data_IF_659577657453
#
_entry.id   IF_659577657453
#
_cell.length_a   1.000
_cell.length_b   1.000
_cell.length_c   1.000
_cell.angle_alpha   90.00
_cell.angle_beta   90.00
_cell.angle_gamma   90.00
#
_symmetry.space_group_name_H-M   'P 1'
#
loop_
_entity.id
_entity.type
_entity.pdbx_description
1 polymer ?
#
# COMPACT_ATOMS: atom_id res chain seq x y z
N UNK A 1 -4.46 -9.31 -9.38
CA UNK A 1 -4.07 -10.03 -8.87
C UNK A 1 -4.31 -11.07 -7.44
N UNK A 2 -5.73 -11.33 -7.75
CA UNK A 2 -6.12 -12.43 -6.65
C UNK A 2 -6.45 -12.11 -5.27
N UNK A 3 -6.73 -10.63 -5.09
CA UNK A 3 -6.59 -9.70 -3.55
C UNK A 3 -8.07 -8.85 -4.06
N UNK A 4 -8.37 -8.77 -2.93
CA UNK A 4 -9.82 -8.21 -2.43
C UNK A 4 -10.23 -7.74 -1.07
N UNK A 5 -9.95 -5.88 -1.05
CA UNK A 5 -10.18 -5.75 0.70
C UNK A 5 -11.45 -4.89 0.51
N UNK A 6 -12.27 -4.52 -0.93
CA UNK A 6 -13.17 -3.57 -0.78
C UNK A 6 -14.39 -4.50 -1.76
N UNK A 7 -15.89 -4.33 -0.72
CA UNK A 7 -17.23 -4.71 -2.06
C UNK A 7 -17.80 -3.89 -1.79
N UNK A 8 -18.76 -3.63 -2.72
CA UNK A 8 -19.82 -2.59 -3.13
C UNK A 8 -21.15 -4.39 -3.67
N UNK A 9 -21.85 -3.64 -3.40
CA UNK A 9 -23.19 -4.35 -3.90
C UNK A 9 -24.14 -2.92 -4.52
N UNK A 10 -24.16 -3.49 -6.00
CA UNK A 10 -25.38 -2.70 -6.89
C UNK A 10 -26.37 -3.38 -7.87
N UNK A 11 -27.30 -2.78 -7.42
CA UNK A 11 -28.62 -4.03 -8.19
C UNK A 11 -28.96 -5.41 -7.90
N UNK A 12 -28.12 -5.97 -6.58
CA UNK A 12 -27.73 -7.59 -7.07
C UNK A 12 -26.44 -8.06 -7.38
N UNK A 13 -25.46 -7.47 -8.18
CA UNK A 13 -24.22 -7.83 -8.38
C UNK A 13 -23.60 -7.30 -8.03
N UNK A 14 -21.95 -8.15 -7.15
CA UNK A 14 -21.32 -7.46 -6.73
C UNK A 14 -19.57 -7.25 -7.07
N UNK A 15 -19.52 -5.97 -6.48
CA UNK A 15 -18.33 -5.72 -7.33
C UNK A 15 -16.87 -5.79 -6.21
N UNK A 16 -15.49 -5.62 -6.48
CA UNK A 16 -14.82 -5.59 -5.52
C UNK A 16 -13.24 -5.68 -6.14
N UNK A 17 -12.63 -4.60 -5.08
CA UNK A 17 -11.68 -4.40 -5.85
C UNK A 17 -10.67 -4.39 -4.03
N UNK A 18 -9.43 -4.40 -4.78
CA UNK A 18 -8.32 -4.17 -4.05
C UNK A 18 -7.42 -2.98 -3.57
N UNK A 19 -7.53 -2.39 -2.86
CA UNK A 19 -6.91 -0.45 -2.68
C UNK A 19 -5.71 -0.40 -1.72
N UNK A 20 -5.51 -2.05 -1.14
CA UNK A 20 -3.80 -1.72 -0.71
C UNK A 20 -2.77 -0.89 -1.15
N UNK A 21 -2.73 -1.57 -2.64
CA UNK A 21 -1.23 -1.06 -3.03
C UNK A 21 -1.42 0.54 -4.08
N UNK A 22 -2.92 0.79 -4.17
CA UNK A 22 -2.72 1.93 -4.32
C UNK A 22 -2.90 2.86 -3.62
N UNK A 23 -3.25 2.89 -2.32
CA UNK A 23 -3.33 3.07 -1.04
C UNK A 23 -1.50 3.17 -0.81
N UNK A 24 -0.92 2.31 -0.77
CA UNK A 24 0.51 2.25 -0.33
C UNK A 24 1.26 3.17 -1.43
N UNK A 25 0.65 2.90 -2.72
CA UNK A 25 1.60 4.16 -3.58
C UNK A 25 1.21 5.57 -3.35
N UNK A 26 -0.14 6.07 -3.19
CA UNK A 26 -0.56 7.40 -2.50
C UNK A 26 0.56 8.23 -1.13
N UNK A 27 0.46 6.65 -0.46
CA UNK A 27 1.00 7.34 0.88
C UNK A 27 2.59 7.28 0.50
N UNK A 28 2.98 6.59 -0.53
CA UNK A 28 5.06 6.52 -0.89
C UNK A 28 5.11 7.90 -1.24
N UNK A 29 3.95 8.88 -2.27
CA UNK A 29 4.12 10.04 -2.84
C UNK A 29 3.66 11.21 -1.97
N UNK A 30 2.98 10.82 -0.91
CA UNK A 30 2.56 11.76 -0.05
C UNK A 30 3.95 11.92 1.07
N UNK A 31 4.69 11.04 1.22
CA UNK A 31 6.23 11.40 1.99
C UNK A 31 7.03 11.38 1.42
N UNK A 32 7.30 11.69 -0.21
CA UNK A 32 7.65 12.42 -0.69
C UNK A 32 8.70 10.99 -1.65
N UNK A 33 8.18 10.10 -1.69
CA UNK A 33 8.86 8.65 -2.35
C UNK A 33 7.69 8.16 -3.60
N UNK A 34 8.63 8.52 -5.34
CA UNK A 34 7.88 8.11 -6.26
C UNK A 34 7.69 6.97 -6.63
N UNK A 35 7.35 6.07 -6.64
CA UNK A 35 7.57 4.90 -7.88
C UNK A 35 8.29 4.53 -8.58
N UNK A 36 8.21 5.57 -9.87
CA UNK A 36 9.13 5.89 -10.77
C UNK A 36 10.31 6.16 -10.78
N UNK A 37 11.08 5.16 -11.05
CA UNK A 37 12.71 4.92 -10.89
C UNK A 37 13.13 4.30 -9.89
N UNK A 38 12.18 4.36 -8.53
CA UNK A 38 12.78 3.94 -7.20
C UNK A 38 12.84 2.40 -6.80
N UNK A 39 13.37 2.09 -5.87
CA UNK A 39 13.11 0.32 -5.67
C UNK A 39 12.88 0.18 -3.94
N UNK A 40 11.47 -0.70 -4.48
CA UNK A 40 10.69 -0.67 -3.12
C UNK A 40 11.38 -2.21 -2.77
N UNK A 41 11.87 -2.38 -1.35
CA UNK A 41 12.51 -4.04 -1.15
C UNK A 41 11.19 -4.14 -0.40
N UNK A 42 10.82 -5.57 -0.28
CA UNK A 42 9.24 -5.76 0.50
C UNK A 42 9.49 -7.49 0.77
N UNK A 43 8.93 -7.93 1.59
CA UNK A 43 8.77 -9.02 2.09
C UNK A 43 7.62 -9.73 2.27
N UNK A 44 7.30 -10.52 1.77
CA UNK A 44 5.54 -11.30 1.74
C UNK A 44 5.36 -11.49 0.65
N UNK A 45 4.41 -12.42 0.53
CA UNK A 45 3.27 -13.07 -0.44
C UNK A 45 1.51 -12.67 -0.56
N UNK A 46 1.45 -12.37 0.20
CA UNK A 46 0.03 -12.35 0.81
C UNK A 46 -0.74 -11.37 -0.04
N UNK A 47 -2.27 -11.43 0.04
CA UNK A 47 -2.92 -10.22 -0.90
C UNK A 47 -2.45 -9.46 -0.47
N UNK A 48 -1.99 -8.51 0.15
CA UNK A 48 -2.02 -7.07 0.67
C UNK A 48 -0.26 -6.70 -0.03
N UNK A 49 0.68 -7.62 -0.05
CA UNK A 49 1.72 -8.23 -1.09
C UNK A 49 1.86 -8.02 -2.26
N UNK A 50 0.89 -8.73 -2.65
CA UNK A 50 0.08 -9.01 -4.21
C UNK A 50 -0.07 -7.49 -4.51
N UNK A 51 -1.44 -6.75 -3.82
CA UNK A 51 -1.58 -5.50 -4.33
C UNK A 51 -0.58 -4.51 -4.42
N UNK A 52 0.35 -5.02 -3.44
CA UNK A 52 1.08 -3.49 -3.44
C UNK A 52 2.28 -3.74 -5.02
N UNK A 53 2.48 -4.74 -4.78
CA UNK A 53 3.60 -5.60 -6.35
C UNK A 53 2.94 -4.68 -7.49
N UNK A 54 1.54 -4.74 -7.43
CA UNK A 54 0.90 -4.48 -8.86
C UNK A 54 0.69 -3.05 -8.97
N UNK A 55 0.33 -2.11 -7.61
CA UNK A 55 0.61 -0.99 -7.92
C UNK A 55 1.55 -0.23 -7.95
N UNK A 56 2.81 -1.11 -7.25
CA UNK A 56 3.98 -0.14 -7.13
C UNK A 56 4.73 -0.74 -8.57
N UNK A 57 4.30 -1.51 -9.21
CA UNK A 57 5.16 -2.11 -10.46
C UNK A 57 4.10 -1.11 -12.06
N UNK A 58 3.01 -0.62 -11.61
CA UNK A 58 1.92 0.00 -12.25
C UNK A 58 2.87 1.42 -12.78
N UNK A 59 2.90 2.21 -11.47
CA UNK A 59 3.08 3.16 -11.27
C UNK A 59 4.91 3.04 -11.87
N UNK A 60 5.68 1.89 -11.97
CA UNK A 60 6.56 2.61 -13.23
C UNK A 60 8.14 1.95 -11.95
N UNK A 61 8.11 1.81 -10.50
CA UNK A 61 8.60 1.19 -9.81
C UNK A 61 9.49 0.00 -9.93
N UNK A 62 10.45 -0.55 -9.59
CA UNK A 62 10.96 -2.00 -9.53
C UNK A 62 10.71 -1.91 -7.89
N UNK A 63 10.70 -3.78 -7.88
CA UNK A 63 10.64 -4.61 -6.63
C UNK A 63 11.79 -5.54 -6.45
N UNK A 64 12.21 -5.33 -5.25
CA UNK A 64 13.57 -6.45 -4.78
C UNK A 64 12.64 -7.01 -3.78
N UNK A 65 12.58 -8.58 -3.85
CA UNK A 65 12.04 -9.24 -2.88
C UNK A 65 12.61 -10.01 -1.57
N UNK A 66 12.63 -10.07 -0.67
CA UNK A 66 13.04 -10.99 0.80
C UNK A 66 12.75 -11.87 0.78
N UNK A 67 13.14 -12.61 1.25
CA UNK A 67 12.52 -14.48 1.76
C UNK A 67 12.23 -13.82 2.93
N UNK A 68 10.73 -14.36 3.03
CA UNK A 68 9.62 -14.14 4.15
C UNK A 68 9.42 -15.64 4.31
N UNK A 69 7.96 -16.13 4.74
CA UNK A 69 7.35 -17.27 5.06
C UNK A 69 6.28 -17.37 4.19
N UNK A 70 6.08 -16.83 2.86
CA UNK A 70 5.29 -16.29 1.70
C UNK A 70 6.14 -15.89 1.12
N UNK A 71 6.47 -16.52 0.16
CA UNK A 71 6.93 -15.87 -1.03
C UNK A 71 5.82 -15.33 -2.00
N UNK A 72 6.53 -14.02 -2.69
CA UNK A 72 5.87 -13.28 -3.87
C UNK A 72 6.02 -14.37 -5.07
N UNK A 73 4.71 -14.69 -5.30
CA UNK A 73 4.17 -15.77 -6.63
C UNK A 73 4.83 -14.58 -7.88
N UNK A 74 4.64 -15.25 -8.98
CA UNK A 74 4.15 -14.30 -10.23
C UNK A 74 3.40 -14.01 -10.83
N UNK A 75 3.39 -12.65 -11.47
CA UNK A 75 2.27 -11.94 -11.46
C UNK A 75 2.17 -10.96 -12.43
N UNK A 76 1.90 -9.59 -12.68
CA UNK A 76 1.87 -8.47 -13.42
C UNK A 76 2.91 -8.12 -13.22
N UNK A 77 3.32 -7.84 -12.03
CA UNK A 77 4.74 -7.38 -11.53
C UNK A 77 6.08 -8.09 -11.92
N UNK A 78 5.97 -8.94 -12.80
CA UNK A 78 7.61 -10.02 -12.50
C UNK A 78 8.22 -9.35 -13.83
N UNK A 79 7.74 -8.32 -14.67
CA UNK A 79 9.12 -7.63 -14.96
C UNK A 79 9.42 -6.23 -14.51
N UNK A 80 9.05 -6.29 -13.26
CA UNK A 80 9.52 -4.92 -12.29
C UNK A 80 10.42 -6.07 -11.14
N UNK A 81 10.70 -7.19 -11.25
CA UNK A 81 11.36 -7.67 -10.58
C UNK A 81 13.01 -7.09 -10.59
N UNK A 82 13.72 -7.24 -9.53
CA UNK A 82 15.12 -6.94 -9.76
C UNK A 82 16.05 -7.42 -8.38
N UNK A 83 17.13 -7.75 -9.05
CA UNK A 83 17.98 -8.57 -7.74
C UNK A 83 18.97 -7.83 -7.37
N UNK A 84 19.31 -7.44 -5.68
CA UNK A 84 20.37 -6.98 -5.56
C UNK A 84 21.06 -5.40 -5.75
N UNK A 85 19.25 -4.53 -6.13
CA UNK A 85 19.19 -3.28 -5.95
C UNK A 85 19.25 -3.04 -5.23
N UNK A 86 20.17 -1.66 -4.46
CA UNK A 86 20.27 -0.44 -3.70
C UNK A 86 18.62 -0.23 -3.58
N UNK A 87 17.36 -0.26 -2.50
CA UNK A 87 16.39 -0.09 -1.97
C UNK A 87 15.93 1.54 -1.46
N UNK A 88 15.14 2.55 -2.48
CA UNK A 88 14.68 3.71 -1.72
C UNK A 88 13.69 3.35 -0.69
N UNK A 89 12.74 2.19 -0.71
CA UNK A 89 11.80 2.24 0.35
C UNK A 89 11.50 0.93 0.76
N UNK A 90 11.35 0.20 2.03
CA UNK A 90 11.53 -0.97 2.53
C UNK A 90 10.23 -1.10 3.34
N UNK A 91 9.39 -2.50 3.00
CA UNK A 91 8.03 -3.16 3.85
C UNK A 91 8.29 -4.41 3.87
N UNK A 92 7.77 -4.73 5.27
CA UNK A 92 7.47 -5.80 5.69
C UNK A 92 5.99 -6.50 5.98
N UNK A 93 5.42 -7.09 5.16
CA UNK A 93 4.22 -7.52 5.15
C UNK A 93 3.56 -9.33 5.30
N UNK A 94 5.09 -9.36 6.25
CA UNK A 94 4.78 -10.91 6.15
C UNK A 94 5.24 -11.56 8.01
N UNK A 95 4.80 -10.37 8.34
CA UNK A 95 4.99 -10.58 10.05
C UNK A 95 3.55 -10.38 10.41
N UNK A 96 3.66 -11.23 12.05
CA UNK A 96 2.99 -11.23 12.77
C UNK A 96 2.86 -10.44 13.92
N UNK A 97 1.15 -9.66 14.58
CA UNK A 97 0.19 -9.49 13.98
C UNK A 97 0.72 -8.68 12.81
N UNK A 98 -0.59 -8.57 11.59
CA UNK A 98 -0.23 -7.89 10.37
C UNK A 98 0.70 -6.85 10.25
N UNK A 99 1.74 -6.51 9.40
CA UNK A 99 2.54 -5.93 9.66
C UNK A 99 3.89 -5.38 10.59
N UNK A 100 4.72 -6.12 10.16
CA UNK A 100 5.98 -6.42 11.04
C UNK A 100 6.79 -5.03 10.62
N UNK A 101 7.69 -4.69 11.61
CA UNK A 101 8.97 -3.71 11.55
C UNK A 101 9.77 -4.35 10.47
N UNK A 102 10.04 -3.44 9.34
CA UNK A 102 11.03 -3.67 8.50
C UNK A 102 12.57 -2.82 8.35
N UNK A 103 13.05 -3.26 9.72
CA UNK A 103 14.15 -2.59 9.96
C UNK A 103 15.62 -3.14 10.04
N UNK A 104 14.86 -5.06 9.60
CA UNK A 104 16.33 -5.54 9.10
C UNK A 104 16.36 -5.32 7.73
N UNK A 105 15.56 -4.88 7.15
CA UNK A 105 16.23 -4.75 5.63
C UNK A 105 16.25 -3.13 5.05
N UNK A 106 17.49 -3.38 4.74
CA UNK A 106 18.21 -2.27 4.50
C UNK A 106 17.50 -1.36 3.14
N UNK A 107 17.08 -0.13 3.34
CA UNK A 107 16.56 0.62 2.10
C UNK A 107 16.95 2.18 3.18
N UNK A 108 16.34 3.58 1.95
CA UNK A 108 16.65 4.74 2.34
C UNK A 108 15.73 4.81 3.37
N UNK A 109 14.36 4.30 3.44
CA UNK A 109 13.35 4.57 4.48
C UNK A 109 12.77 3.17 4.51
N UNK A 110 12.40 2.73 5.44
CA UNK A 110 11.53 1.61 6.11
C UNK A 110 10.28 2.24 7.04
N UNK A 111 9.17 1.24 6.21
CA UNK A 111 7.63 1.99 6.44
C UNK A 111 7.46 0.67 6.87
N UNK A 112 6.35 1.02 7.92
CA UNK A 112 5.50 -0.25 9.18
C UNK A 112 3.86 0.06 8.59
N UNK A 113 3.12 -1.20 8.37
CA UNK A 113 1.74 -1.04 8.41
C UNK A 113 1.58 -1.89 9.86
N UNK A 114 1.28 -1.05 11.18
CA UNK A 114 1.18 -2.11 12.25
C UNK A 114 -0.55 -2.23 12.65
N UNK A 115 -1.25 -2.92 12.21
CA UNK A 115 -2.74 -3.46 12.89
C UNK A 115 -2.62 -3.46 14.33
N UNK A 116 -2.77 -3.17 15.53
CA UNK A 116 -2.83 -3.49 16.68
C UNK A 116 -2.66 -2.37 17.84
N UNK A 117 -2.43 -2.90 19.12
CA UNK A 117 -2.52 -1.89 20.13
C UNK A 117 -1.02 -0.90 19.89
N UNK A 118 -0.90 0.52 19.28
CA UNK A 118 -0.47 1.42 19.03
C UNK A 118 0.06 1.58 17.33
N UNK A 119 -1.51 1.18 17.28
CA UNK A 119 -1.67 1.27 15.59
C UNK A 119 -1.91 2.52 15.08
N UNK A 120 -2.23 3.59 16.08
CA UNK A 120 -2.81 5.05 16.04
C UNK A 120 -1.75 5.65 16.20
N UNK A 121 -0.19 5.47 16.34
CA UNK A 121 1.11 5.89 16.48
C UNK A 121 1.64 5.78 15.35
N UNK A 122 1.89 4.73 14.43
CA UNK A 122 2.31 4.80 13.37
C UNK A 122 1.82 5.65 12.19
N UNK A 123 2.91 6.59 11.76
CA UNK A 123 2.09 7.30 11.02
C UNK A 123 1.70 7.18 9.67
N UNK A 124 3.13 6.23 9.11
CA UNK A 124 2.51 5.46 7.63
C UNK A 124 1.79 4.67 7.41
N UNK A 125 1.69 4.07 8.63
CA UNK A 125 0.29 3.44 8.93
C UNK A 125 -1.07 3.97 8.86
N UNK A 126 -1.31 4.94 9.29
CA UNK A 126 -2.52 6.01 9.52
C UNK A 126 -2.87 6.38 7.54
N UNK A 127 -1.82 7.18 7.13
CA UNK A 127 -1.51 7.72 6.03
C UNK A 127 -2.20 6.69 5.09
N UNK A 128 -1.72 5.21 5.01
CA UNK A 128 -2.30 4.51 4.09
C UNK A 128 -3.29 4.00 4.32
N UNK A 129 -4.14 3.58 5.35
CA UNK A 129 -5.49 3.19 5.68
C UNK A 129 -6.83 4.14 4.98
N UNK A 130 -6.38 5.93 5.42
CA UNK A 130 -6.81 6.89 4.63
C UNK A 130 -6.78 6.85 3.20
N UNK A 131 -5.47 6.49 2.78
CA UNK A 131 -5.13 6.55 0.78
C UNK A 131 -5.88 5.44 0.63
N UNK A 132 -5.97 4.22 1.37
CA UNK A 132 -6.41 3.10 0.66
C UNK A 132 -8.23 3.37 0.38
N UNK A 133 -8.94 4.04 1.56
CA UNK A 133 -10.18 4.53 2.04
C UNK A 133 -10.56 5.65 0.70
N UNK A 134 -9.51 6.41 0.55
CA UNK A 134 -9.89 7.43 -0.07
C UNK A 134 -10.09 6.80 -1.98
N UNK A 135 -9.18 5.60 -2.29
CA UNK A 135 -9.19 5.12 -3.54
C UNK A 135 -10.31 4.29 -3.89
N UNK A 136 -10.71 3.52 -2.64
CA UNK A 136 -12.40 2.99 -2.60
C UNK A 136 -13.25 3.83 -2.45
N UNK A 137 -12.93 4.93 -2.57
CA UNK A 137 -14.10 5.77 -2.76
C UNK A 137 -14.02 6.37 -4.25
N UNK A 138 -13.32 6.54 -4.71
CA UNK A 138 -12.89 6.74 -6.19
C UNK A 138 -13.18 5.51 -6.93
N UNK A 139 -12.93 4.50 -6.99
CA UNK A 139 -12.65 3.53 -7.33
C UNK A 139 -13.98 2.56 -7.63
N UNK A 140 -14.98 2.76 -6.35
CA UNK A 140 -15.83 1.54 -6.20
C UNK A 140 -17.04 1.93 -5.80
N UNK A 141 -16.97 3.23 -4.65
CA UNK A 141 -18.16 3.53 -3.60
C UNK A 141 -18.84 5.28 -4.57
N UNK A 142 -17.82 6.08 -4.99
CA UNK A 142 -18.56 7.51 -5.80
C UNK A 142 -17.26 7.66 -6.78
N UNK A 143 -17.60 6.89 -8.27
CA UNK A 143 -16.63 7.14 -8.94
C UNK A 143 -17.00 8.21 -9.98
N UNK A 144 -18.44 8.19 -10.22
CA UNK A 144 -18.80 9.67 -10.95
C UNK A 144 -18.81 11.12 -10.34
N UNK A 145 -17.94 10.59 -8.54
CA UNK A 145 -17.94 11.96 -8.10
C UNK A 145 -16.04 12.13 -7.50
N UNK A 146 -15.35 11.11 -8.16
CA UNK A 146 -13.96 11.10 -8.02
C UNK A 146 -12.99 12.76 -8.15
N UNK A 147 -13.61 13.26 -9.05
CA UNK A 147 -12.52 14.86 -9.03
C UNK A 147 -13.46 15.84 -8.00
N UNK A 148 -14.43 15.26 -7.19
CA UNK A 148 -14.70 15.88 -6.16
C UNK A 148 -14.80 15.45 -4.66
N UNK A 149 -13.90 14.60 -4.86
CA UNK A 149 -13.60 14.06 -3.15
C UNK A 149 -11.93 14.98 -3.07
N UNK A 150 -11.91 15.00 -1.35
CA UNK A 150 -10.99 15.42 -0.82
C UNK A 150 -9.84 15.28 -0.73
N UNK A 151 -8.51 15.86 -1.28
CA UNK A 151 -7.30 15.14 -1.22
C UNK A 151 -6.62 14.52 0.06
N UNK A 152 -5.76 13.80 0.10
CA UNK A 152 -5.51 12.70 0.92
C UNK A 152 -4.97 13.80 2.12
N UNK A 153 -3.53 15.10 1.52
CA UNK A 153 -3.41 15.89 2.65
C UNK A 153 -4.38 16.81 3.89
N UNK A 154 -5.69 16.75 3.01
CA UNK A 154 -7.17 18.16 3.57
C UNK A 154 -7.63 16.45 4.54
N UNK A 155 -8.05 14.82 3.88
CA UNK A 155 -8.35 13.93 5.05
C UNK A 155 -6.93 14.18 6.22
N UNK A 156 -6.03 13.74 6.27
CA UNK A 156 -5.10 13.75 7.20
C UNK A 156 -5.64 14.82 7.85
N UNK A 157 -5.25 16.01 7.73
CA UNK A 157 -5.50 17.06 8.76
C UNK A 157 -6.69 17.66 9.19
N UNK A 158 -7.84 16.94 8.62
CA UNK A 158 -8.72 16.62 9.57
C UNK A 158 -8.72 15.93 10.91
N UNK A 159 -8.08 14.73 10.42
CA UNK A 159 -7.89 13.62 11.15
C UNK A 159 -6.98 14.36 12.51
N UNK A 160 -6.06 14.76 12.09
CA UNK A 160 -5.11 15.32 13.08
C UNK A 160 -5.49 16.26 14.30
N UNK A 161 -6.49 17.37 13.47
CA UNK A 161 -6.94 18.25 14.30
C UNK A 161 -8.50 17.78 15.32
N UNK A 162 -9.13 16.30 15.60
CA UNK A 162 -10.04 15.56 15.75
C UNK A 162 -9.23 14.82 17.22
N UNK A 163 -7.67 14.81 16.99
CA UNK A 163 -7.24 13.94 17.75
C UNK A 163 -6.59 15.07 18.80
N UNK A 164 -6.90 16.04 18.79
CA UNK A 164 -6.87 17.06 19.95
C UNK A 164 -8.23 17.24 20.95
#
# INVERSE_FOLDING_TARGET
VNAINQLRRVDGEWSGTSTDGLGFVASCKHIGTEPEGSTLRMRGGGSAARSIAAAWSDAGGRISTVKGRRALVDGPWDHSIVDGADADIAIDLDAMPAGGSSMDMEANLQVSISYGDGAGTDEFAVIMVVAQHLEAWKLLFAPEESERLPSLSLLLELLGTRAQ
#
